data_IF_918110431625
#
_entry.id   IF_918110431625
#
_cell.length_a   1.000
_cell.length_b   1.000
_cell.length_c   1.000
_cell.angle_alpha   90.00
_cell.angle_beta   90.00
_cell.angle_gamma   90.00
#
_symmetry.space_group_name_H-M   'P 1'
#
loop_
_entity.id
_entity.type
_entity.pdbx_description
1 polymer ?
#
# COMPACT_ATOMS: atom_id res chain seq x y z
N UNK A 1 -8.88 15.07 7.54
CA UNK A 1 -7.95 14.40 7.01
C UNK A 1 -6.89 14.38 7.46
N UNK A 2 -5.68 13.25 7.58
CA UNK A 2 -4.79 13.43 8.04
C UNK A 2 -4.08 14.59 7.86
N UNK A 3 -3.57 15.31 8.89
CA UNK A 3 -2.40 16.31 9.15
C UNK A 3 -1.00 16.40 9.04
N UNK A 4 -0.77 14.82 8.74
CA UNK A 4 0.53 13.94 9.13
C UNK A 4 0.95 14.76 7.42
N UNK A 5 2.19 15.36 7.64
CA UNK A 5 2.79 15.42 6.26
C UNK A 5 3.41 13.96 5.93
N UNK A 6 3.27 13.94 4.10
CA UNK A 6 4.30 12.70 3.51
C UNK A 6 5.26 12.43 4.48
N UNK A 7 6.14 13.35 4.39
CA UNK A 7 7.78 12.85 5.09
C UNK A 7 7.80 12.50 6.65
N UNK A 8 6.75 13.03 7.21
CA UNK A 8 7.10 12.45 8.47
C UNK A 8 6.01 10.99 8.53
N UNK A 9 5.13 10.92 7.21
CA UNK A 9 4.08 9.19 7.49
C UNK A 9 5.54 8.36 6.86
N UNK A 10 6.32 8.74 6.13
CA UNK A 10 7.52 8.00 5.49
C UNK A 10 8.67 7.68 6.75
N UNK A 11 8.69 8.88 7.35
CA UNK A 11 9.65 8.75 8.52
C UNK A 11 9.03 7.59 9.85
N UNK A 12 7.56 7.84 10.13
CA UNK A 12 7.31 6.64 11.06
C UNK A 12 7.43 5.13 9.85
N UNK A 13 6.62 5.49 9.00
CA UNK A 13 6.38 3.86 7.80
C UNK A 13 7.89 3.27 7.99
N UNK A 14 9.33 3.81 7.78
CA UNK A 14 10.52 3.49 8.03
C UNK A 14 10.55 3.13 9.49
N UNK A 15 10.93 3.73 10.78
CA UNK A 15 10.79 3.06 12.06
C UNK A 15 10.14 2.16 11.90
N UNK A 16 8.87 1.87 11.81
CA UNK A 16 8.40 0.98 12.13
C UNK A 16 8.72 -0.48 11.18
N UNK A 17 8.99 -0.62 9.80
CA UNK A 17 9.32 -1.46 9.20
C UNK A 17 10.98 -1.92 9.73
N UNK A 18 12.03 -1.19 10.67
CA UNK A 18 12.91 -1.38 11.19
C UNK A 18 12.65 -2.21 12.15
N UNK A 19 11.86 -1.51 13.46
CA UNK A 19 11.70 -1.71 14.55
C UNK A 19 10.48 -3.07 14.53
N UNK A 20 9.29 -3.32 13.74
CA UNK A 20 8.28 -4.34 13.95
C UNK A 20 7.70 -4.34 12.55
N UNK A 21 8.56 -4.98 11.94
CA UNK A 21 8.39 -5.39 9.96
C UNK A 21 7.37 -6.23 9.99
N UNK A 22 7.24 -6.86 11.30
CA UNK A 22 5.40 -7.84 11.21
C UNK A 22 4.34 -6.67 10.98
N UNK A 23 4.11 -5.88 12.12
CA UNK A 23 3.16 -5.04 11.38
C UNK A 23 3.40 -4.22 10.03
N UNK A 24 4.53 -3.95 9.65
CA UNK A 24 4.81 -3.65 8.56
C UNK A 24 3.96 -4.22 7.02
N UNK A 25 4.29 -5.20 7.49
CA UNK A 25 3.43 -6.34 6.17
C UNK A 25 1.51 -6.80 6.48
N UNK A 26 1.15 -5.73 7.34
CA UNK A 26 0.26 -5.96 7.49
C UNK A 26 -0.71 -4.56 7.25
N UNK A 27 0.27 -3.47 6.88
CA UNK A 27 -0.39 -2.32 6.40
C UNK A 27 0.00 -2.59 4.93
N UNK A 28 -0.87 -1.50 4.03
CA UNK A 28 -0.85 -1.14 2.85
C UNK A 28 -0.23 -3.02 1.62
N UNK A 29 -1.04 -3.85 2.54
CA UNK A 29 -0.79 -5.15 1.86
C UNK A 29 -1.73 -5.45 0.37
N UNK A 30 -0.68 -5.36 -0.67
CA UNK A 30 -1.56 -5.54 -2.11
C UNK A 30 -2.23 -6.90 -1.92
N UNK A 31 -3.52 -6.93 -2.60
CA UNK A 31 -4.33 -8.44 -2.65
C UNK A 31 -4.21 -8.71 -4.02
N UNK A 32 -4.54 -10.26 -3.73
CA UNK A 32 -4.57 -11.32 -4.74
C UNK A 32 -5.58 -10.69 -5.38
N UNK A 33 -5.66 -10.96 -6.85
CA UNK A 33 -6.83 -10.12 -8.05
C UNK A 33 -7.03 -12.07 -8.90
N UNK A 34 -6.17 -12.78 -8.66
CA UNK A 34 -6.17 -13.83 -9.88
C UNK A 34 -4.98 -14.67 -9.47
N UNK A 35 -5.27 -15.46 -10.54
CA UNK A 35 -3.92 -16.29 -10.76
C UNK A 35 -3.55 -16.19 -12.49
N UNK A 36 -1.91 -16.23 -12.58
CA UNK A 36 -1.23 -16.74 -13.99
C UNK A 36 -2.04 -17.68 -14.21
N UNK A 37 -1.62 -18.59 -15.88
CA UNK A 37 -1.98 -20.09 -16.44
C UNK A 37 -1.42 -20.87 -15.40
N UNK A 38 -0.33 -20.80 -14.90
CA UNK A 38 0.49 -21.78 -13.97
C UNK A 38 0.10 -21.95 -12.48
N UNK A 39 -0.84 -21.06 -11.97
CA UNK A 39 -1.84 -21.21 -10.67
C UNK A 39 -0.79 -19.76 -10.12
N UNK A 40 -0.02 -19.57 -9.88
CA UNK A 40 0.45 -18.88 -9.37
C UNK A 40 -0.48 -17.13 -9.06
N UNK A 41 -0.68 -16.62 -7.80
CA UNK A 41 -1.43 -15.71 -7.60
C UNK A 41 -0.59 -14.45 -7.85
N UNK A 42 -1.35 -13.72 -8.15
CA UNK A 42 -1.09 -11.96 -8.47
C UNK A 42 -1.43 -11.12 -8.05
N UNK A 43 -1.28 -9.78 -7.49
CA UNK A 43 -0.77 -9.01 -7.00
C UNK A 43 -0.75 -7.30 -7.54
N UNK A 44 -1.51 -6.52 -6.85
CA UNK A 44 -1.38 -5.05 -7.48
C UNK A 44 -0.08 -4.69 -7.04
N UNK A 45 1.01 -4.23 -8.20
CA UNK A 45 2.56 -3.99 -8.19
C UNK A 45 2.10 -2.20 -7.77
N UNK A 46 3.23 -1.93 -6.92
CA UNK A 46 2.97 -0.11 -6.53
C UNK A 46 3.61 0.37 -7.25
N UNK A 47 3.16 1.63 -7.77
CA UNK A 47 3.76 2.70 -9.36
C UNK A 47 3.55 3.87 -8.30
N UNK A 48 4.38 4.85 -8.70
CA UNK A 48 3.84 6.21 -8.18
C UNK A 48 2.77 6.90 -9.24
N UNK A 49 1.96 6.04 -10.07
CA UNK A 49 0.61 5.98 -10.65
C UNK A 49 -0.34 5.19 -10.37
N UNK A 50 -1.74 5.60 -10.37
CA UNK A 50 -2.45 3.98 -10.61
C UNK A 50 -3.10 3.86 -12.16
N UNK A 51 -2.69 2.82 -13.13
CA UNK A 51 -3.06 2.51 -14.42
C UNK A 51 -4.43 2.53 -14.66
N UNK A 52 -5.07 2.02 -15.48
CA UNK A 52 -6.44 1.67 -15.61
C UNK A 52 -6.48 0.32 -15.92
N UNK A 53 -7.05 -0.66 -15.46
CA UNK A 53 -6.91 -1.90 -14.42
C UNK A 53 -7.58 -2.63 -15.63
N UNK A 54 -6.29 -3.50 -15.98
CA UNK A 54 -6.22 -4.84 -16.94
C UNK A 54 -5.71 -5.96 -16.60
N UNK A 55 -6.02 -7.39 -17.37
CA UNK A 55 -5.39 -8.23 -17.32
C UNK A 55 -4.02 -8.40 -17.26
N UNK A 56 -3.23 -7.60 -18.10
CA UNK A 56 -1.94 -7.12 -18.14
C UNK A 56 -1.33 -6.10 -17.38
N UNK A 57 -2.19 -5.24 -16.50
CA UNK A 57 -1.81 -3.84 -15.94
C UNK A 57 -2.39 -3.97 -14.29
N UNK A 58 -1.53 -4.15 -13.63
CA UNK A 58 -2.13 -4.21 -12.53
C UNK A 58 -1.43 -3.19 -11.27
N UNK A 59 -0.45 -2.51 -11.76
CA UNK A 59 0.22 -1.17 -11.20
C UNK A 59 -1.39 0.17 -10.15
N UNK A 60 -0.29 0.26 -9.09
CA UNK A 60 -1.27 1.12 -8.47
C UNK A 60 -0.49 2.13 -7.57
N UNK A 61 -1.21 3.53 -7.39
CA UNK A 61 -0.83 4.49 -6.51
C UNK A 61 -1.18 4.25 -5.10
N UNK A 62 -2.36 2.96 -5.14
CA UNK A 62 -3.45 3.40 -3.97
C UNK A 62 -2.89 2.12 -2.92
N UNK A 63 -2.80 2.43 -1.69
CA UNK A 63 -2.40 1.84 -0.32
C UNK A 63 -3.63 0.36 -0.33
N UNK A 64 -3.00 -0.56 -0.20
CA UNK A 64 -3.69 -2.16 -0.21
C UNK A 64 -4.87 -2.28 -1.88
N UNK A 65 -4.41 -2.01 -2.26
CA UNK A 65 -5.08 -1.86 -4.07
C UNK A 65 -4.85 -3.50 -4.40
N UNK A 66 -6.09 -3.83 -4.93
CA UNK A 66 -5.86 -4.65 -6.10
C UNK A 66 -5.17 -5.30 -7.24
N UNK A 67 -5.55 -4.07 -8.04
CA UNK A 67 -4.67 -3.50 -8.94
C UNK A 67 -5.23 -3.89 -10.37
N UNK A 68 -6.54 -5.18 -10.17
CA UNK A 68 -7.47 -5.23 -11.78
C UNK A 68 -9.26 -5.77 -10.60
N UNK A 69 -9.85 -5.42 -11.93
CA UNK A 69 -11.18 -5.85 -11.58
C UNK A 69 -11.57 -6.86 -12.43
N UNK A 70 -11.47 -7.94 -11.42
CA UNK A 70 -11.96 -9.39 -12.34
C UNK A 70 -11.66 -10.83 -11.70
N UNK A 71 -12.00 -12.25 -12.03
CA UNK A 71 -11.18 -13.29 -12.07
C UNK A 71 -10.85 -13.60 -13.23
N UNK A 72 -10.26 -12.94 -13.91
CA UNK A 72 -9.33 -13.58 -15.06
C UNK A 72 -8.20 -14.00 -14.73
N UNK A 73 -7.86 -14.85 -16.19
CA UNK A 73 -6.06 -15.35 -15.85
C UNK A 73 -5.50 -14.27 -16.32
N UNK A 74 -5.06 -13.50 -15.41
CA UNK A 74 -4.27 -12.31 -15.04
C UNK A 74 -2.60 -13.43 -16.13
N UNK A 75 -1.89 -11.95 -16.40
CA UNK A 75 -0.78 -11.38 -17.89
C UNK A 75 0.42 -11.33 -16.97
N UNK A 76 0.57 -9.67 -17.19
CA UNK A 76 2.27 -9.33 -16.81
C UNK A 76 1.29 -8.24 -16.39
N UNK A 77 2.39 -7.14 -15.85
CA UNK A 77 2.37 -5.77 -14.84
C UNK A 77 1.57 -5.98 -13.76
N UNK A 78 1.78 -7.15 -12.87
CA UNK A 78 1.38 -7.46 -11.72
C UNK A 78 2.64 -8.00 -10.67
N UNK A 79 2.51 -8.07 -9.29
CA UNK A 79 3.77 -8.27 -8.92
C UNK A 79 3.24 -9.74 -8.62
N UNK A 80 4.34 -11.17 -8.56
CA UNK A 80 3.89 -11.94 -8.07
C UNK A 80 4.09 -12.46 -6.49
N UNK A 81 4.11 -11.61 -5.37
CA UNK A 81 4.31 -11.55 -3.99
C UNK A 81 3.53 -10.08 -3.64
N UNK A 82 2.59 -10.09 -2.56
CA UNK A 82 1.83 -8.86 -1.75
C UNK A 82 2.75 -7.75 -1.81
N UNK A 83 2.50 -6.77 -1.75
CA UNK A 83 3.40 -5.40 -1.34
C UNK A 83 3.06 -4.86 -0.38
N UNK A 84 3.70 -4.59 0.76
CA UNK A 84 3.31 -3.88 1.94
C UNK A 84 3.61 -2.10 2.28
N UNK A 85 3.71 -2.03 3.09
CA UNK A 85 3.92 -0.70 3.58
C UNK A 85 5.55 -0.19 3.17
N UNK A 86 6.79 -1.29 3.57
CA UNK A 86 7.48 -0.63 3.03
C UNK A 86 7.83 -0.31 1.56
N UNK A 87 7.35 -1.09 0.55
CA UNK A 87 7.08 -1.32 -0.85
C UNK A 87 6.13 0.30 -1.42
N UNK A 88 5.29 0.84 -0.74
CA UNK A 88 4.27 1.88 -0.92
C UNK A 88 5.38 2.54 0.11
N UNK A 89 5.89 2.86 0.53
CA UNK A 89 6.45 4.62 0.76
C UNK A 89 7.68 4.30 0.12
N UNK A 90 8.64 3.16 -0.53
CA UNK A 90 9.45 3.65 -1.38
C UNK A 90 9.43 4.00 -2.50
N UNK A 91 8.04 3.06 -3.14
CA UNK A 91 8.03 3.01 -4.30
C UNK A 91 7.00 4.29 -4.84
N UNK A 92 5.46 4.41 -4.01
CA UNK A 92 4.64 4.67 -4.30
C UNK A 92 5.05 6.22 -3.65
N UNK A 93 5.13 6.59 -2.12
CA UNK A 93 6.06 7.79 -1.72
C UNK A 93 7.29 8.56 -2.06
N UNK A 94 7.88 7.84 -3.19
CA UNK A 94 9.42 7.89 -3.67
C UNK A 94 10.00 8.22 -2.23
N UNK A 95 10.14 7.24 -1.17
CA UNK A 95 11.31 7.45 0.19
C UNK A 95 11.06 8.41 0.89
N UNK A 96 10.89 10.00 0.04
CA UNK A 96 10.55 11.20 1.18
C UNK A 96 9.05 11.85 0.94
N UNK A 97 8.27 10.73 0.61
CA UNK A 97 6.62 11.41 0.91
C UNK A 97 6.25 12.80 -0.05
N UNK A 98 6.61 12.85 -1.10
CA UNK A 98 7.04 14.01 -2.25
C UNK A 98 5.04 14.08 -2.97
N UNK A 99 5.17 12.36 -3.09
CA UNK A 99 4.24 12.34 -4.57
C UNK A 99 2.98 11.22 -3.32
N UNK A 100 2.06 10.96 -3.99
CA UNK A 100 0.80 9.87 -3.38
C UNK A 100 0.28 9.82 -1.81
N UNK A 101 1.03 10.84 -1.21
CA UNK A 101 0.26 11.28 0.46
C UNK A 101 -0.14 13.04 0.43
N UNK A 102 -1.36 12.76 0.93
CA UNK A 102 -2.47 11.40 1.53
C UNK A 102 -3.50 10.89 0.37
N UNK A 103 -3.25 11.42 -1.22
CA UNK A 103 -4.20 11.17 -2.04
C UNK A 103 -3.08 10.73 -3.40
N UNK A 104 -3.78 9.43 -3.91
CA UNK A 104 -3.23 8.96 -4.55
C UNK A 104 -3.17 9.38 -6.08
N UNK A 105 -2.56 9.22 -7.34
CA UNK A 105 -2.23 9.64 -8.21
C UNK A 105 -2.55 8.70 -9.57
N UNK A 106 -3.43 9.15 -10.58
CA UNK A 106 -4.40 8.48 -11.92
C UNK A 106 -5.40 7.55 -11.40
N UNK A 107 -5.85 6.72 -12.07
CA UNK A 107 -7.30 6.80 -12.84
C UNK A 107 -7.65 5.85 -11.20
N UNK A 108 -8.86 6.43 -10.81
CA UNK A 108 -9.54 6.40 -9.56
C UNK A 108 -9.27 6.61 -8.57
N UNK A 109 -8.34 7.84 -8.45
CA UNK A 109 -7.84 8.62 -7.18
C UNK A 109 -8.99 9.58 -7.04
N UNK A 110 -9.34 9.54 -5.42
CA UNK A 110 -9.74 10.27 -4.79
C UNK A 110 -9.03 10.54 -3.55
N UNK A 111 -9.92 11.78 -3.41
CA UNK A 111 -9.51 12.39 -2.13
C UNK A 111 -9.11 12.15 -0.78
N UNK A 112 -7.69 11.96 -0.20
CA UNK A 112 -7.28 11.04 0.54
C UNK A 112 -7.52 9.72 0.84
N UNK A 113 -7.57 9.24 -0.56
CA UNK A 113 -7.85 7.65 -0.26
C UNK A 113 -6.51 6.45 0.17
N UNK A 114 -5.15 7.34 -0.11
CA UNK A 114 -4.52 6.78 0.55
C UNK A 114 -4.30 6.75 2.59
N UNK A 115 -4.20 7.96 3.04
CA UNK A 115 -4.75 8.04 4.13
C UNK A 115 -5.87 7.38 4.77
N UNK A 116 -7.17 7.42 4.13
CA UNK A 116 -7.97 6.55 4.35
C UNK A 116 -7.58 4.84 4.51
N UNK A 117 -7.00 4.62 3.25
CA UNK A 117 -6.59 2.99 3.36
C UNK A 117 -6.07 2.77 4.26
N UNK A 118 -5.12 3.59 4.73
CA UNK A 118 -3.85 3.35 5.82
C UNK A 118 -4.55 3.03 7.04
N UNK A 119 -5.42 4.30 7.39
CA UNK A 119 -5.81 3.68 8.67
C UNK A 119 -7.23 2.74 8.86
N UNK A 120 -7.82 2.82 7.77
CA UNK A 120 -8.32 1.37 7.80
C UNK A 120 -7.56 -0.04 7.88
N UNK A 121 -6.36 -0.14 7.47
CA UNK A 121 -5.34 -0.73 8.37
C UNK A 121 -5.16 -1.29 9.51
N UNK A 122 -4.66 -0.01 10.21
CA UNK A 122 -4.03 0.47 11.12
C UNK A 122 -5.95 0.20 12.37
N UNK A 123 -6.48 0.24 12.10
CA UNK A 123 -7.56 -0.21 12.50
C UNK A 123 -8.04 -1.95 12.59
N UNK A 124 -7.87 -2.52 11.93
CA UNK A 124 -8.06 -3.68 11.83
C UNK A 124 -6.57 -5.17 12.60
N UNK A 125 -5.29 -3.78 12.57
CA UNK A 125 -4.16 -4.78 13.18
C UNK A 125 -5.04 -5.02 14.92
N UNK A 126 -4.31 -6.30 15.40
CA UNK A 126 -4.70 -6.39 17.10
C UNK A 126 -4.30 -5.56 17.75
N UNK A 127 -4.69 -5.65 19.17
CA UNK A 127 -4.80 -4.64 20.32
C UNK A 127 -3.18 -4.33 20.91
N UNK A 128 -2.43 -4.97 20.75
CA UNK A 128 -1.00 -5.32 21.23
C UNK A 128 -0.22 -4.22 19.92
N UNK A 129 -0.36 -5.30 18.57
CA UNK A 129 -0.20 -4.28 17.33
C UNK A 129 -0.46 -2.46 17.47
N UNK A 130 -1.50 -2.60 17.71
CA UNK A 130 -2.38 -0.80 17.95
C UNK A 130 -1.54 -0.13 18.79
N UNK A 131 -1.33 -0.46 20.18
CA UNK A 131 -0.27 -0.14 21.18
C UNK A 131 0.83 0.37 21.07
N UNK A 132 1.61 -0.82 19.69
CA UNK A 132 3.00 -0.07 19.40
C UNK A 132 3.06 0.87 18.32
N UNK A 133 1.99 0.25 17.15
CA UNK A 133 2.10 2.15 16.53
C UNK A 133 1.91 3.12 17.49
N UNK A 134 0.70 3.48 17.95
CA UNK A 134 0.80 4.25 19.17
C UNK A 134 1.55 4.77 19.81
N UNK A 135 2.72 4.01 20.32
CA UNK A 135 3.83 4.49 20.87
C UNK A 135 4.40 5.33 19.82
N UNK A 136 5.24 4.33 18.46
CA UNK A 136 5.95 5.27 17.71
C UNK A 136 5.40 6.34 17.38
N UNK A 137 4.04 6.31 16.69
CA UNK A 137 3.46 7.71 16.35
C UNK A 137 3.49 8.80 17.23
N UNK A 138 3.46 8.60 18.91
CA UNK A 138 3.82 9.45 19.89
C UNK A 138 5.53 9.74 19.81
N UNK A 139 6.05 9.31 19.37
CA UNK A 139 7.70 9.36 18.99
C UNK A 139 7.74 10.73 18.16
N UNK A 140 6.98 10.26 16.73
CA UNK A 140 7.27 11.15 15.49
C UNK A 140 6.62 12.20 15.82
#
# INVERSE_FOLDING_TARGET
LAKTSGKDFVQFAKTLDISHSKIGKEICKTKSVGKKSDGAAQYAAYHDETMTKADSEGRTSLCGDKGHNGSSSIRDGHSEAPQVLKDFMSVTLKGDGSKNWPTSTGTGSSTNDNANAVAKDLVALNRDEKTIVAGLLAKT
#
